data_IF_370857154336
#
_entry.id   IF_370857154336
#
_cell.length_a   1.000
_cell.length_b   1.000
_cell.length_c   1.000
_cell.angle_alpha   90.00
_cell.angle_beta   90.00
_cell.angle_gamma   90.00
#
_symmetry.space_group_name_H-M   'P 1'
#
loop_
_entity.id
_entity.type
_entity.pdbx_description
1 polymer ?
#
# COMPACT_ATOMS: atom_id res chain seq x y z
N UNK A 1 -9.17 -0.03 1.87
CA UNK A 1 -8.76 0.48 0.82
C UNK A 1 -7.32 0.43 0.34
N UNK A 2 -6.51 0.63 1.47
CA UNK A 2 -5.25 0.50 0.56
C UNK A 2 -4.70 -0.91 0.24
N UNK A 3 -4.83 -1.94 1.03
CA UNK A 3 -5.36 -3.60 0.53
C UNK A 3 -5.90 -3.79 -0.65
N UNK A 4 -7.34 -3.24 -0.98
CA UNK A 4 -7.64 -3.36 -2.23
C UNK A 4 -6.55 -2.51 -3.46
N UNK A 5 -6.09 -1.53 -2.80
CA UNK A 5 -5.39 -0.44 -3.94
C UNK A 5 -3.77 -1.47 -3.74
N UNK A 6 -3.49 -2.16 -3.34
CA UNK A 6 -2.23 -3.59 -3.42
C UNK A 6 -2.80 -4.41 -4.25
N UNK A 7 -3.94 -5.24 -4.08
CA UNK A 7 -4.32 -6.18 -5.16
C UNK A 7 -4.75 -6.15 -6.15
N UNK A 8 -4.93 -4.28 -6.48
CA UNK A 8 -5.27 -3.97 -8.01
C UNK A 8 -6.68 -4.37 -8.29
N UNK A 9 -7.74 -4.12 -7.10
CA UNK A 9 -9.05 -3.95 -6.84
C UNK A 9 -9.05 -2.38 -7.19
N UNK A 10 -8.45 -1.16 -6.96
CA UNK A 10 -8.69 -0.02 -7.31
C UNK A 10 -7.38 0.36 -7.82
N UNK A 11 -7.28 1.73 -9.00
CA UNK A 11 -6.11 2.44 -9.44
C UNK A 11 -5.36 3.54 -8.25
N UNK A 12 -6.12 3.68 -7.58
CA UNK A 12 -5.93 4.92 -6.81
C UNK A 12 -5.97 4.84 -4.94
N UNK A 13 -5.30 5.21 -4.07
CA UNK A 13 -4.92 5.11 -3.07
C UNK A 13 -5.70 6.51 -2.27
N UNK A 14 -7.07 6.93 -2.51
CA UNK A 14 -7.47 8.32 -1.67
C UNK A 14 -8.53 7.54 -1.31
N UNK A 15 -8.79 8.45 0.45
CA UNK A 15 -9.95 7.64 0.53
C UNK A 15 -11.01 9.23 1.27
N UNK A 16 -12.27 9.54 1.37
CA UNK A 16 -12.77 10.50 1.77
C UNK A 16 -12.29 11.02 2.56
N UNK A 17 -12.54 12.58 2.52
CA UNK A 17 -12.08 13.74 3.91
C UNK A 17 -10.39 13.20 4.31
N UNK A 18 -9.60 12.69 3.07
CA UNK A 18 -8.30 12.46 3.21
C UNK A 18 -7.90 11.70 4.35
N UNK A 19 -8.72 10.65 4.25
CA UNK A 19 -8.13 9.59 5.32
C UNK A 19 -7.26 8.44 5.05
N UNK A 20 -6.78 8.45 3.93
CA UNK A 20 -5.50 7.97 3.52
C UNK A 20 -4.10 8.32 4.50
N UNK A 21 -4.54 9.50 4.71
CA UNK A 21 -3.38 10.15 5.34
C UNK A 21 -3.50 10.06 7.16
N UNK A 22 -4.19 9.46 7.65
CA UNK A 22 -5.09 9.18 9.43
C UNK A 22 -3.80 8.18 9.73
N UNK A 23 -2.95 7.38 8.92
CA UNK A 23 -1.73 6.54 9.52
C UNK A 23 -0.39 6.93 9.01
N UNK A 24 0.72 7.20 9.47
CA UNK A 24 2.06 6.78 9.29
C UNK A 24 2.35 5.79 7.99
N UNK A 25 3.53 6.23 7.19
CA UNK A 25 3.98 5.32 6.25
C UNK A 25 4.51 3.65 7.15
N UNK A 26 5.09 3.69 8.22
CA UNK A 26 5.28 2.61 9.03
C UNK A 26 4.46 1.81 9.51
N UNK A 27 3.32 1.80 9.60
CA UNK A 27 1.98 1.27 9.48
C UNK A 27 1.82 0.48 8.12
N UNK A 28 1.96 1.21 7.25
CA UNK A 28 1.43 0.93 5.43
C UNK A 28 2.50 -0.43 5.62
N UNK A 29 3.93 -0.55 5.69
CA UNK A 29 4.64 -0.76 5.61
C UNK A 29 4.57 -2.42 5.93
N UNK A 30 4.17 -1.91 7.72
CA UNK A 30 3.78 -3.14 8.29
C UNK A 30 2.45 -4.37 7.48
N UNK A 31 1.45 -3.37 6.95
CA UNK A 31 0.41 -4.10 6.54
C UNK A 31 0.61 -4.79 5.22
N UNK A 32 1.79 -4.11 4.48
CA UNK A 32 2.32 -4.98 3.31
C UNK A 32 3.16 -6.22 3.85
N UNK A 33 3.94 -5.75 4.83
CA UNK A 33 4.95 -7.34 5.21
C UNK A 33 4.07 -8.25 5.86
N UNK A 34 2.98 -8.19 6.36
CA UNK A 34 1.93 -8.57 7.02
C UNK A 34 0.98 -9.68 5.79
N UNK A 35 0.60 -8.83 4.70
CA UNK A 35 0.09 -9.19 3.76
C UNK A 35 1.18 -10.50 2.75
N UNK A 36 2.39 -9.91 2.40
CA UNK A 36 2.95 -10.75 2.21
C UNK A 36 3.33 -12.09 2.61
N UNK A 37 3.32 -12.10 3.73
CA UNK A 37 3.39 -13.19 5.03
C UNK A 37 2.02 -14.01 4.95
N UNK A 38 0.96 -13.47 5.02
CA UNK A 38 -0.01 -14.03 4.71
C UNK A 38 -0.50 -15.04 3.31
N UNK A 39 0.24 -14.23 2.40
CA UNK A 39 0.41 -15.08 1.00
C UNK A 39 -1.05 -14.52 0.74
N UNK A 40 -1.23 -13.56 0.92
CA UNK A 40 -2.55 -12.61 0.28
C UNK A 40 -2.57 -11.47 -0.89
N UNK A 41 -1.47 -11.48 -1.25
CA UNK A 41 -1.26 -10.53 -2.46
C UNK A 41 -1.31 -11.17 -3.91
N UNK A 42 -2.19 -10.54 -4.28
CA UNK A 42 -2.74 -11.42 -5.59
C UNK A 42 -1.35 -11.27 -6.67
N UNK A 43 -0.83 -10.25 -6.61
CA UNK A 43 -0.09 -9.82 -7.77
C UNK A 43 1.52 -9.30 -6.82
N UNK A 44 2.33 -9.78 -6.53
CA UNK A 44 3.07 -9.21 -5.38
C UNK A 44 4.32 -8.45 -6.56
N UNK A 45 4.32 -8.32 -7.58
CA UNK A 45 5.28 -7.11 -8.42
C UNK A 45 4.47 -5.82 -8.50
N UNK A 46 3.24 -6.12 -8.57
CA UNK A 46 2.12 -5.07 -8.78
C UNK A 46 2.26 -3.98 -7.13
N UNK A 47 1.58 -4.87 -6.08
CA UNK A 47 2.15 -4.78 -4.88
C UNK A 47 3.82 -3.81 -4.75
N UNK A 48 4.21 -4.65 -5.28
CA UNK A 48 6.28 -4.24 -4.78
C UNK A 48 6.22 -2.91 -5.18
N UNK A 49 6.21 -2.84 -6.31
CA UNK A 49 5.57 -1.14 -7.73
C UNK A 49 4.96 0.15 -6.98
N UNK A 50 3.91 -0.11 -6.35
CA UNK A 50 3.01 0.67 -5.71
C UNK A 50 3.62 1.03 -4.22
N UNK A 51 3.93 -0.18 -3.36
CA UNK A 51 4.41 0.39 -2.37
C UNK A 51 5.59 1.19 -2.66
N UNK A 52 6.51 1.23 -3.05
CA UNK A 52 7.54 2.00 -3.47
C UNK A 52 7.42 2.72 -4.00
N UNK A 53 6.53 3.34 -5.31
CA UNK A 53 6.28 4.25 -5.25
C UNK A 53 5.66 5.19 -4.26
N UNK A 54 4.70 4.67 -3.41
CA UNK A 54 4.66 5.41 -1.56
C UNK A 54 5.25 5.56 -1.06
N UNK A 55 6.22 4.44 -0.98
CA UNK A 55 7.56 5.21 0.09
C UNK A 55 8.11 6.71 -0.71
N UNK A 56 8.42 6.73 -2.06
CA UNK A 56 8.78 7.53 -2.46
C UNK A 56 8.41 8.65 -2.56
N UNK A 57 6.35 8.80 -2.13
CA UNK A 57 6.00 10.10 -1.63
C UNK A 57 6.87 10.59 -0.48
N UNK A 58 7.36 9.78 0.38
CA UNK A 58 7.83 9.91 1.92
C UNK A 58 9.50 10.41 1.38
N UNK A 59 9.88 10.11 0.45
CA UNK A 59 11.31 10.30 0.44
C UNK A 59 12.86 8.87 0.54
N UNK A 60 11.86 8.26 0.53
CA UNK A 60 12.31 6.51 0.70
C UNK A 60 12.50 6.42 -0.35
N UNK A 61 14.34 5.83 -0.89
CA UNK A 61 15.10 5.13 -2.64
C UNK A 61 14.85 3.72 -2.07
#
# INVERSE_FOLDING_TARGET
VFFAWLNGHQSHFSLPAGMQSARGILHYADIFRLADQANVLDNPELATRRMKNFAGIYGIE
#
